data_IF_188869518825
#
_entry.id   IF_188869518825
#
_cell.length_a   1.000
_cell.length_b   1.000
_cell.length_c   1.000
_cell.angle_alpha   90.00
_cell.angle_beta   90.00
_cell.angle_gamma   90.00
#
_symmetry.space_group_name_H-M   'P 1'
#
loop_
_entity.id
_entity.type
_entity.pdbx_description
1 polymer ?
#
# COMPACT_ATOMS: atom_id res chain seq x y z
N UNK A 1 15.30 14.18 -10.80
CA UNK A 1 15.18 15.81 -10.18
C UNK A 1 13.71 15.91 -9.80
N UNK A 2 13.20 14.99 -8.95
CA UNK A 2 12.11 14.99 -8.93
C UNK A 2 11.06 16.24 -9.02
N UNK A 3 10.23 16.54 -9.88
CA UNK A 3 9.54 17.89 -9.78
C UNK A 3 8.14 18.03 -9.32
N UNK A 4 8.14 17.87 -8.29
CA UNK A 4 6.88 18.23 -7.05
C UNK A 4 7.40 19.59 -7.16
N UNK A 5 6.18 19.92 -8.09
CA UNK A 5 5.48 21.43 -8.36
C UNK A 5 4.86 21.18 -6.62
N UNK A 6 4.34 22.48 -6.36
CA UNK A 6 3.58 22.45 -5.23
C UNK A 6 2.00 22.57 -5.83
N UNK A 7 1.24 21.26 -6.45
CA UNK A 7 -0.31 21.06 -7.01
C UNK A 7 -0.85 21.43 -5.37
N UNK A 8 -0.64 21.18 -4.18
CA UNK A 8 -1.57 21.30 -3.35
C UNK A 8 -2.64 21.89 -3.07
N UNK A 9 -2.25 23.20 -3.73
CA UNK A 9 -3.02 24.45 -4.42
C UNK A 9 -4.08 24.66 -5.40
N UNK A 10 -3.77 23.80 -6.47
CA UNK A 10 -4.45 23.21 -7.53
C UNK A 10 -5.75 22.08 -7.16
N UNK A 11 -7.41 22.30 -7.71
CA UNK A 11 -8.20 21.84 -7.22
C UNK A 11 -7.56 20.67 -8.43
N UNK A 12 -7.84 19.38 -7.98
CA UNK A 12 -8.25 17.76 -8.17
C UNK A 12 -8.72 18.03 -9.59
N UNK A 13 -8.24 17.54 -10.64
CA UNK A 13 -9.04 17.18 -12.09
C UNK A 13 -10.32 16.13 -11.43
N UNK A 14 -11.35 16.06 -12.01
CA UNK A 14 -12.43 15.63 -11.85
C UNK A 14 -12.72 13.86 -12.26
N UNK A 15 -11.09 13.12 -12.68
CA UNK A 15 -11.00 12.03 -13.18
C UNK A 15 -9.87 11.47 -11.42
N UNK A 16 -9.38 12.62 -10.61
CA UNK A 16 -8.89 11.75 -10.39
C UNK A 16 -9.55 11.49 -8.74
N UNK A 17 -10.07 12.45 -8.80
CA UNK A 17 -11.41 11.85 -7.81
C UNK A 17 -12.30 10.75 -7.85
N UNK A 18 -12.24 10.24 -8.73
CA UNK A 18 -13.56 9.79 -9.18
C UNK A 18 -13.50 8.39 -8.72
N UNK A 19 -14.01 6.96 -7.58
CA UNK A 19 -13.91 6.37 -7.19
C UNK A 19 -13.53 5.02 -8.24
N UNK A 20 -12.41 4.46 -8.38
CA UNK A 20 -12.20 3.13 -8.99
C UNK A 20 -12.57 2.29 -8.80
N UNK A 21 -13.73 1.67 -8.97
CA UNK A 21 -13.82 0.43 -8.89
C UNK A 21 -13.12 -0.86 -9.34
N UNK A 22 -12.35 -1.20 -8.87
CA UNK A 22 -11.68 -2.23 -9.48
C UNK A 22 -12.94 -3.75 -9.78
N UNK A 23 -12.48 -3.46 -11.39
CA UNK A 23 -13.92 -4.98 -11.95
C UNK A 23 -13.58 -5.91 -11.83
N UNK A 24 -13.79 -6.42 -11.06
CA UNK A 24 -13.84 -8.05 -10.53
C UNK A 24 -14.73 -8.52 -12.20
N UNK A 25 -13.65 -8.84 -12.82
CA UNK A 25 -14.54 -10.05 -14.27
C UNK A 25 -14.84 -11.15 -13.56
N UNK A 26 -16.31 -10.91 -12.93
CA UNK A 26 -17.25 -12.12 -12.86
C UNK A 26 -18.62 -11.44 -13.46
N UNK A 27 -18.26 -11.96 -14.95
CA UNK A 27 -19.45 -12.40 -15.86
C UNK A 27 -19.09 -13.82 -15.56
N UNK A 28 -19.30 -14.76 -14.22
CA UNK A 28 -20.08 -15.76 -14.58
C UNK A 28 -21.37 -15.82 -15.10
N UNK A 29 -21.50 -15.53 -16.56
CA UNK A 29 -23.31 -15.90 -16.93
C UNK A 29 -23.02 -17.32 -16.85
N UNK A 30 -23.64 -18.17 -15.65
CA UNK A 30 -24.41 -19.60 -15.38
C UNK A 30 -24.90 -20.12 -16.69
N UNK A 31 -24.21 -20.97 -17.68
CA UNK A 31 -24.84 -21.78 -18.48
C UNK A 31 -26.35 -22.58 -17.34
N UNK A 32 -27.11 -22.60 -18.05
CA UNK A 32 -28.45 -23.84 -17.96
C UNK A 32 -28.14 -24.08 -19.13
N UNK A 33 -27.51 -25.79 -19.21
CA UNK A 33 -27.82 -27.05 -19.99
C UNK A 33 -29.27 -27.11 -20.79
N UNK A 34 -29.05 -26.97 -22.52
CA UNK A 34 -29.63 -27.07 -22.85
C UNK A 34 -29.39 -27.34 -24.36
N UNK A 35 -28.72 -27.87 -25.30
CA UNK A 35 -29.16 -28.17 -27.00
C UNK A 35 -28.59 -27.53 -27.75
N UNK A 36 -27.46 -27.82 -28.45
CA UNK A 36 -27.02 -27.54 -29.92
C UNK A 36 -26.09 -26.81 -30.60
N UNK A 37 -24.90 -27.71 -30.66
CA UNK A 37 -24.26 -27.38 -32.22
C UNK A 37 -23.04 -25.78 -32.37
N UNK A 38 -21.83 -26.61 -32.58
CA UNK A 38 -20.69 -25.93 -33.45
C UNK A 38 -19.82 -24.98 -32.77
N UNK A 39 -18.44 -25.78 -32.99
CA UNK A 39 -17.23 -24.65 -33.50
C UNK A 39 -16.55 -24.06 -32.52
N UNK A 40 -15.39 -24.36 -32.37
CA UNK A 40 -13.72 -23.56 -32.18
C UNK A 40 -13.91 -22.73 -31.63
N UNK A 41 -12.32 -22.88 -30.40
CA UNK A 41 -11.43 -21.25 -29.89
C UNK A 41 -10.52 -22.13 -29.51
N UNK A 42 -9.11 -21.77 -29.76
CA UNK A 42 -7.44 -22.04 -28.87
C UNK A 42 -7.79 -21.21 -27.60
N UNK A 43 -7.43 -22.16 -26.48
CA UNK A 43 -7.34 -21.38 -25.74
C UNK A 43 -5.87 -22.10 -25.17
N UNK A 44 -4.87 -20.81 -25.69
CA UNK A 44 -3.55 -20.20 -24.80
C UNK A 44 -3.62 -19.42 -23.99
N UNK A 45 -3.52 -19.69 -23.03
CA UNK A 45 -3.73 -18.46 -22.03
C UNK A 45 -3.04 -19.28 -20.29
N UNK A 46 -1.94 -19.44 -20.30
CA UNK A 46 -1.23 -18.71 -19.91
C UNK A 46 -0.75 -18.68 -17.96
N UNK A 47 0.69 -19.34 -17.89
CA UNK A 47 0.95 -19.35 -16.40
C UNK A 47 0.94 -17.65 -15.78
N UNK A 48 0.39 -17.81 -15.00
CA UNK A 48 0.02 -16.51 -13.81
C UNK A 48 -0.29 -16.64 -12.27
N UNK A 49 -0.21 -18.04 -11.87
CA UNK A 49 -0.53 -18.35 -10.37
C UNK A 49 0.53 -17.42 -9.78
N UNK A 50 1.21 -16.36 -9.51
CA UNK A 50 2.27 -15.98 -8.75
C UNK A 50 2.19 -14.48 -8.35
N UNK A 51 1.08 -13.82 -8.13
CA UNK A 51 0.62 -12.18 -7.41
C UNK A 51 0.06 -11.77 -6.18
N UNK A 52 0.02 -13.27 -5.66
CA UNK A 52 -0.51 -13.43 -3.96
C UNK A 52 0.40 -13.05 -2.82
N UNK A 53 1.52 -13.58 -3.33
CA UNK A 53 2.79 -13.76 -2.12
C UNK A 53 3.58 -12.57 -2.10
N UNK A 54 2.85 -11.01 -3.09
CA UNK A 54 4.37 -9.87 -3.23
C UNK A 54 3.36 -8.81 -2.30
N UNK A 55 2.21 -8.92 -1.56
CA UNK A 55 1.33 -8.12 -0.58
C UNK A 55 1.63 -8.38 0.42
N UNK A 56 2.09 -9.78 1.08
CA UNK A 56 2.33 -9.98 2.21
C UNK A 56 3.77 -10.21 2.57
N UNK A 57 4.45 -9.52 1.40
CA UNK A 57 5.84 -9.72 1.98
C UNK A 57 6.59 -8.16 2.20
N UNK A 58 5.32 -6.97 1.70
CA UNK A 58 5.48 -5.45 1.95
C UNK A 58 5.83 -5.47 3.78
N UNK A 59 5.54 -6.50 4.57
CA UNK A 59 5.29 -6.20 6.02
C UNK A 59 7.28 -6.23 6.43
N UNK A 60 7.82 -4.97 6.70
CA UNK A 60 9.42 -5.34 6.94
C UNK A 60 9.33 -4.44 8.78
N UNK A 61 10.86 -5.08 9.35
CA UNK A 61 10.92 -4.41 10.60
C UNK A 61 11.38 -2.82 10.88
N UNK A 62 11.03 -2.22 10.13
CA UNK A 62 10.47 -1.10 10.02
C UNK A 62 9.00 -0.65 10.41
N UNK A 63 8.35 -1.60 9.15
CA UNK A 63 6.84 -1.09 9.64
C UNK A 63 6.55 -1.68 11.21
N UNK A 64 6.95 -2.66 11.26
CA UNK A 64 6.75 -3.60 13.11
C UNK A 64 7.50 -2.55 13.88
N UNK A 65 7.71 -2.08 13.96
CA UNK A 65 8.74 -1.31 14.97
C UNK A 65 7.95 -0.40 15.21
N UNK A 66 6.99 0.94 13.54
CA UNK A 66 6.15 1.91 13.56
C UNK A 66 5.12 1.36 14.61
N UNK A 67 4.40 0.47 14.18
CA UNK A 67 3.21 -0.05 14.83
C UNK A 67 3.66 -0.65 16.20
N UNK A 68 4.63 -0.77 16.60
CA UNK A 68 4.76 -1.16 17.76
C UNK A 68 5.13 0.18 18.86
N UNK A 69 6.02 1.07 18.58
CA UNK A 69 6.05 2.45 19.07
C UNK A 69 4.74 2.99 18.82
N UNK A 70 3.95 2.69 17.88
CA UNK A 70 2.16 3.35 18.62
C UNK A 70 1.32 2.57 19.57
N UNK A 71 1.62 1.60 19.96
CA UNK A 71 0.92 0.84 20.48
C UNK A 71 1.62 1.39 22.40
N UNK A 72 3.01 1.35 21.87
CA UNK A 72 3.80 1.73 23.44
C UNK A 72 3.15 3.46 23.65
N UNK A 73 3.15 4.25 22.63
CA UNK A 73 2.51 5.61 22.83
C UNK A 73 1.11 5.73 23.28
N UNK A 74 0.56 4.80 22.95
CA UNK A 74 -1.16 4.76 23.37
C UNK A 74 -1.34 4.35 24.62
N UNK A 75 -0.14 3.62 25.10
CA UNK A 75 -0.13 3.35 26.75
C UNK A 75 -0.25 3.85 27.60
N UNK A 76 1.22 4.67 27.38
CA UNK A 76 2.20 5.05 27.92
C UNK A 76 1.91 6.59 27.91
N UNK A 77 1.88 7.41 26.87
CA UNK A 77 1.75 8.32 26.95
C UNK A 77 2.32 9.38 27.21
N UNK A 78 2.53 10.44 27.88
CA UNK A 78 3.12 11.36 27.97
C UNK A 78 4.62 10.82 28.92
N UNK A 79 4.63 9.69 29.88
CA UNK A 79 5.69 8.89 30.54
C UNK A 79 6.84 8.23 29.19
N UNK A 80 6.23 8.31 28.22
CA UNK A 80 7.27 7.72 27.01
C UNK A 80 8.28 8.89 26.82
N UNK A 81 8.02 10.10 26.96
CA UNK A 81 8.24 11.56 26.26
C UNK A 81 10.04 11.51 26.74
N UNK A 82 10.15 11.43 28.12
CA UNK A 82 11.30 11.50 29.04
C UNK A 82 12.40 10.29 28.43
N UNK A 83 11.92 9.29 27.72
CA UNK A 83 12.49 8.28 26.91
C UNK A 83 13.03 8.58 25.79
N UNK A 84 12.00 9.09 24.96
CA UNK A 84 11.90 9.22 23.33
C UNK A 84 12.67 10.61 23.21
N UNK A 85 12.17 11.73 23.77
CA UNK A 85 12.57 12.92 23.37
C UNK A 85 14.40 13.27 23.00
N UNK A 86 15.02 12.59 23.74
CA UNK A 86 16.38 12.75 23.93
C UNK A 86 17.25 12.06 22.48
N UNK A 87 16.36 11.04 21.91
CA UNK A 87 16.77 10.20 20.97
C UNK A 87 16.85 11.00 19.68
N UNK A 88 15.47 11.60 19.18
CA UNK A 88 14.98 12.35 18.91
C UNK A 88 16.03 13.71 18.32
N UNK A 89 16.15 14.19 19.31
CA UNK A 89 17.20 15.44 19.25
C UNK A 89 18.21 14.68 18.49
N UNK A 90 18.74 13.96 19.52
CA UNK A 90 20.25 13.31 18.14
C UNK A 90 19.79 13.09 16.70
N UNK A 91 18.84 12.71 16.74
CA UNK A 91 18.22 12.01 15.00
C UNK A 91 18.04 12.33 14.42
N UNK A 92 17.05 13.46 14.63
CA UNK A 92 16.62 14.36 13.64
C UNK A 92 17.24 15.68 13.28
N UNK A 93 18.68 15.67 13.38
CA UNK A 93 19.59 16.96 12.68
C UNK A 93 20.84 16.43 12.08
N UNK A 94 21.06 15.07 12.14
CA UNK A 94 21.63 14.26 11.31
C UNK A 94 21.85 14.63 10.17
N UNK A 95 23.02 14.35 9.61
CA UNK A 95 23.36 14.77 8.03
C UNK A 95 22.92 13.32 6.73
N UNK A 96 23.12 12.38 7.82
CA UNK A 96 22.75 10.70 7.43
C UNK A 96 21.28 10.96 7.09
N UNK A 97 20.34 10.58 6.10
CA UNK A 97 19.14 10.71 5.60
C UNK A 97 18.56 9.58 6.54
N UNK A 98 19.41 8.17 6.58
CA UNK A 98 18.53 7.42 6.93
C UNK A 98 18.13 7.37 8.38
N UNK A 99 19.13 8.13 9.30
CA UNK A 99 19.20 7.97 10.88
C UNK A 99 17.87 9.39 10.86
N UNK A 100 18.19 10.50 10.11
CA UNK A 100 17.35 11.59 10.24
C UNK A 100 15.76 11.01 10.12
N UNK A 101 15.73 10.23 9.47
CA UNK A 101 14.50 9.47 8.71
C UNK A 101 14.26 8.47 9.45
N UNK A 102 14.39 7.86 10.70
CA UNK A 102 13.82 6.97 11.57
C UNK A 102 13.77 7.44 12.86
N UNK A 103 14.12 9.03 13.34
CA UNK A 103 13.62 10.07 14.42
C UNK A 103 12.82 10.66 14.12
#
# INVERSE_FOLDING_TARGET
>A
KGDVEEDESVPDRTEDIKPRFHKSRHTIRHEPMENGGGEDFQDDESDDGLDDDSSLSDWNLRKCSAAALDVLANVFRDEMLPVILPILKETLFLQEWEIRESG
#
